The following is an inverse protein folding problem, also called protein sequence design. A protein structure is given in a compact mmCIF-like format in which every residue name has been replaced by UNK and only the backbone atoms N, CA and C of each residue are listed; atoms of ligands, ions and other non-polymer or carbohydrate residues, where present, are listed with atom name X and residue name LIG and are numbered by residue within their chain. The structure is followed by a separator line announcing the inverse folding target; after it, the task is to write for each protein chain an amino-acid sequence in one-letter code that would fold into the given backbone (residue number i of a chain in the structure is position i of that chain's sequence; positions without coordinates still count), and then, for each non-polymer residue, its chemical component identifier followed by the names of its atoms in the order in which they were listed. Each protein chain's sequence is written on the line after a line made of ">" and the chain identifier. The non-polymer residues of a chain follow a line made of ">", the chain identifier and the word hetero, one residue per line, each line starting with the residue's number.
data_IF_496656068770
#
_entry.id   IF_496656068770
#
_cell.length_a   1.000
_cell.length_b   1.000
_cell.length_c   1.000
_cell.angle_alpha   90.00
_cell.angle_beta   90.00
_cell.angle_gamma   90.00
#
_symmetry.space_group_name_H-M   'P 1'
#
loop_
_entity.id
_entity.type
_entity.pdbx_description
1 polymer ?
#
# COMPACT_ATOMS: atom_id res chain seq x y z
N UNK A 1 -0.53 2.15 13.88
CA UNK A 1 0.15 2.88 12.23
C UNK A 1 2.12 2.45 12.58
N UNK A 2 2.47 1.18 11.70
CA UNK A 2 3.36 0.83 12.04
C UNK A 2 4.67 1.56 11.13
N UNK A 3 4.13 2.05 9.93
CA UNK A 3 5.26 3.45 9.55
C UNK A 3 5.01 4.89 9.55
N UNK A 4 5.32 5.41 9.93
CA UNK A 4 5.42 7.08 9.83
C UNK A 4 4.15 7.43 10.79
N UNK A 5 3.85 6.87 11.69
CA UNK A 5 2.34 7.50 12.66
C UNK A 5 2.19 8.86 12.69
N UNK A 6 0.96 9.19 12.19
CA UNK A 6 0.20 10.34 12.39
C UNK A 6 -0.45 10.66 13.54
N UNK A 7 0.14 11.62 14.54
CA UNK A 7 0.94 12.71 14.39
C UNK A 7 2.41 12.78 14.59
N UNK A 8 2.73 11.48 15.21
CA UNK A 8 4.39 11.68 15.81
C UNK A 8 5.08 11.13 14.92
N UNK A 9 5.31 10.88 13.43
CA UNK A 9 6.42 10.38 12.91
C UNK A 9 6.58 9.40 12.94
N UNK A 10 6.12 8.88 13.83
CA UNK A 10 7.49 7.69 14.29
C UNK A 10 7.33 6.04 13.96
N UNK A 11 8.53 5.63 13.64
CA UNK A 11 8.41 4.48 12.83
C UNK A 11 8.94 3.37 13.65
N UNK A 12 7.69 2.12 13.67
CA UNK A 12 7.88 1.34 14.86
C UNK A 12 8.56 0.58 14.34
N UNK A 13 10.32 -0.51 14.78
CA UNK A 13 11.61 -1.23 14.72
C UNK A 13 10.73 -2.77 14.43
N UNK A 14 11.71 -3.67 13.50
CA UNK A 14 11.25 -4.72 13.37
C UNK A 14 10.97 -5.33 14.85
N UNK A 15 11.65 -5.38 15.63
CA UNK A 15 11.50 -6.01 17.12
C UNK A 15 10.38 -5.96 17.79
N UNK A 16 9.69 -4.41 17.49
CA UNK A 16 8.14 -4.52 18.36
C UNK A 16 7.44 -5.01 17.10
N UNK A 17 7.35 -4.70 15.95
CA UNK A 17 6.21 -5.70 15.04
C UNK A 17 6.28 -7.36 15.07
N UNK A 18 7.46 -7.55 15.47
CA UNK A 18 7.20 -9.41 16.48
C UNK A 18 6.58 -9.13 17.36
N UNK A 19 7.60 -8.77 18.29
CA UNK A 19 6.63 -8.26 19.53
C UNK A 19 5.00 -8.30 19.63
N UNK A 20 4.48 -7.45 18.71
CA UNK A 20 2.97 -7.27 18.15
C UNK A 20 2.24 -8.62 17.73
N UNK A 21 2.96 -8.99 16.62
CA UNK A 21 2.87 -10.26 16.11
C UNK A 21 2.31 -11.35 17.03
N UNK A 22 3.60 -11.12 17.87
CA UNK A 22 3.58 -13.07 18.86
C UNK A 22 2.51 -12.27 19.81
N UNK A 23 1.90 -11.44 20.18
CA UNK A 23 1.35 -10.99 21.21
C UNK A 23 -0.24 -11.11 20.87
N UNK A 24 -0.67 -10.72 19.91
CA UNK A 24 -1.72 -10.67 18.71
C UNK A 24 -1.84 -12.59 18.72
N UNK A 25 -0.99 -13.42 18.55
CA UNK A 25 -1.06 -14.79 18.41
C UNK A 25 -1.78 -15.41 19.62
N UNK A 26 -1.12 -15.09 20.86
CA UNK A 26 -0.99 -15.43 21.86
C UNK A 26 -2.60 -15.00 22.47
N UNK A 27 -2.97 -14.06 22.30
CA UNK A 27 -4.46 -13.23 22.88
C UNK A 27 -5.51 -13.47 21.73
N UNK A 28 -5.19 -14.16 20.85
CA UNK A 28 -6.29 -14.27 19.51
C UNK A 28 -7.00 -13.38 19.10
N UNK A 29 -5.93 -12.03 18.81
CA UNK A 29 -6.56 -10.80 18.47
C UNK A 29 -6.28 -11.03 16.87
N UNK A 30 -6.96 -9.77 16.11
CA UNK A 30 -6.85 -9.69 14.52
C UNK A 30 -5.72 -8.26 14.61
N UNK A 31 -5.02 -8.41 14.41
CA UNK A 31 -3.80 -7.12 14.15
C UNK A 31 -4.46 -6.37 12.83
N UNK A 32 -5.46 -5.01 12.96
CA UNK A 32 -5.58 -4.30 12.03
C UNK A 32 -4.20 -2.61 11.74
N UNK A 33 -3.53 -2.61 10.72
CA UNK A 33 -2.36 -1.76 10.40
C UNK A 33 -2.70 -1.03 9.52
N UNK A 34 -2.65 0.44 9.74
CA UNK A 34 -2.41 1.14 8.62
C UNK A 34 -1.33 1.05 7.35
N UNK A 35 -0.71 1.22 6.21
CA UNK A 35 0.04 1.37 5.56
C UNK A 35 0.15 2.81 4.42
N UNK A 36 -0.78 3.69 5.18
CA UNK A 36 -1.11 4.92 3.71
C UNK A 36 0.13 5.75 4.12
N UNK A 37 1.06 5.55 4.94
CA UNK A 37 2.62 6.84 5.55
C UNK A 37 3.60 5.58 4.53
N UNK A 38 3.19 4.31 4.80
CA UNK A 38 4.62 3.60 4.21
C UNK A 38 5.53 3.62 3.35
N UNK A 39 4.94 4.47 1.98
CA UNK A 39 5.33 4.63 1.49
C UNK A 39 5.88 6.36 0.99
N UNK A 40 5.97 7.00 1.83
CA UNK A 40 5.99 8.73 2.38
C UNK A 40 6.95 8.66 3.24
N UNK A 41 8.26 8.13 3.26
CA UNK A 41 9.68 8.11 3.74
C UNK A 41 9.89 9.58 3.52
N UNK A 42 9.60 10.52 4.43
CA UNK A 42 10.10 12.15 4.14
C UNK A 42 11.54 12.15 4.55
N UNK A 43 12.20 11.26 5.06
CA UNK A 43 13.73 11.76 5.83
C UNK A 43 14.52 12.09 4.71
N UNK A 44 15.46 12.35 5.73
CA UNK A 44 16.96 13.32 4.79
C UNK A 44 17.03 11.75 4.02
N UNK A 45 17.69 11.50 2.11
CA UNK A 45 18.22 10.50 1.87
C UNK A 45 19.64 10.13 2.70
N UNK A 46 20.55 10.64 3.08
CA UNK A 46 21.65 10.44 3.47
C UNK A 46 21.39 9.62 5.44
N UNK A 47 19.89 10.23 5.77
CA UNK A 47 19.64 9.75 7.36
C UNK A 47 18.99 8.18 6.80
N UNK A 48 18.28 7.79 5.88
CA UNK A 48 17.99 6.37 5.05
C UNK A 48 19.22 5.80 5.40
N UNK A 49 20.13 6.29 4.18
CA UNK A 49 21.70 5.43 4.06
C UNK A 49 22.15 4.49 5.45
N UNK A 50 22.36 5.67 6.50
CA UNK A 50 22.88 5.46 7.35
C UNK A 50 22.29 4.39 8.83
N UNK A 51 20.66 4.58 8.16
CA UNK A 51 19.70 3.46 8.94
C UNK A 51 19.69 2.02 8.61
N UNK A 52 20.71 1.48 7.80
CA UNK A 52 20.53 0.58 6.28
C UNK A 52 19.09 0.35 6.05
N UNK A 53 18.46 1.63 5.77
CA UNK A 53 17.11 1.23 5.05
C UNK A 53 17.10 1.18 3.82
N UNK A 54 17.92 0.81 2.86
CA UNK A 54 17.55 0.56 1.31
C UNK A 54 16.45 -0.64 1.55
N UNK A 55 15.75 -1.12 2.25
CA UNK A 55 13.99 -2.03 2.68
C UNK A 55 13.79 -1.74 3.35
N UNK A 56 12.42 -1.37 3.37
CA UNK A 56 11.19 -0.91 3.75
C UNK A 56 11.27 -2.18 5.30
N UNK A 57 10.97 -1.75 6.11
CA UNK A 57 10.81 -2.60 7.06
C UNK A 57 9.39 -3.76 6.87
N UNK A 58 9.71 -5.24 7.79
CA UNK A 58 9.42 -6.16 7.09
C UNK A 58 7.71 -5.85 7.75
N UNK A 59 6.79 -5.91 7.07
CA UNK A 59 5.32 -5.75 7.68
C UNK A 59 4.96 -6.93 9.43
N UNK A 60 4.29 -6.54 9.79
CA UNK A 60 3.24 -6.84 11.00
C UNK A 60 2.65 -8.38 10.31
N UNK A 61 3.32 -9.80 11.10
CA UNK A 61 3.22 -11.08 10.37
C UNK A 61 1.42 -11.11 10.80
N UNK A 62 0.84 -11.63 9.54
CA UNK A 62 -0.73 -12.07 9.77
C UNK A 62 -1.81 -10.70 9.96
N UNK A 63 -1.01 -9.39 9.99
CA UNK A 63 -2.29 -8.49 9.69
C UNK A 63 -2.76 -8.17 9.11
N UNK A 64 -4.29 -7.38 9.27
CA UNK A 64 -4.67 -7.01 8.30
C UNK A 64 -4.63 -5.61 7.90
N UNK A 65 -3.89 -5.50 6.84
CA UNK A 65 -3.50 -4.01 6.02
C UNK A 65 -4.26 -3.55 5.44
N UNK A 66 -4.24 -1.60 5.33
CA UNK A 66 -5.04 -0.84 4.95
C UNK A 66 -4.19 -0.06 4.54
N UNK A 67 -4.53 0.25 2.79
CA UNK A 67 -3.55 1.66 2.28
C UNK A 67 -4.59 2.48 1.54
N UNK A 68 -4.03 2.94 1.16
CA UNK A 68 -4.57 4.67 -0.12
C UNK A 68 -3.91 4.78 -0.63
N UNK A 69 -4.39 5.42 -2.09
CA UNK A 69 -3.50 6.18 -2.89
C UNK A 69 -3.90 7.67 -2.60
N UNK A 70 -4.86 8.30 -1.91
CA UNK A 70 -5.31 9.72 -1.50
C UNK A 70 -4.03 10.12 -0.89
N UNK A 71 -2.79 9.70 -0.55
CA UNK A 71 -1.58 9.89 0.29
C UNK A 71 -0.53 10.17 -0.63
N UNK A 72 -0.54 9.50 -1.10
CA UNK A 72 0.91 9.07 -2.50
C UNK A 72 0.82 9.53 -3.55
N UNK A 73 -0.28 9.59 -4.29
CA UNK A 73 -0.63 10.18 -5.84
C UNK A 73 -1.12 11.68 -6.10
N UNK A 74 -2.65 11.54 -5.48
CA UNK A 74 -3.59 12.90 -5.02
C UNK A 74 -4.84 12.63 -4.32
N UNK A 75 -5.05 13.94 -3.13
CA UNK A 75 -5.78 13.79 -2.50
C UNK A 75 -7.22 13.80 -2.57
N UNK A 76 -7.07 13.82 -3.90
CA UNK A 76 -9.14 13.17 -4.43
C UNK A 76 -8.73 11.63 -4.97
N UNK A 77 -8.38 11.00 -4.98
CA UNK A 77 -8.06 9.89 -5.17
C UNK A 77 -8.79 9.15 -4.08
N UNK A 78 -9.77 8.30 -4.38
CA UNK A 78 -10.67 7.67 -3.36
C UNK A 78 -10.34 6.38 -3.79
N UNK A 79 -9.13 5.85 -3.67
CA UNK A 79 -8.59 4.47 -3.42
C UNK A 79 -7.52 4.35 -2.55
N UNK A 80 -8.67 3.30 -1.91
CA UNK A 80 -8.05 2.22 -1.02
C UNK A 80 -8.06 0.79 -0.88
N UNK A 81 -7.11 0.70 -0.34
CA UNK A 81 -6.95 -1.63 -0.81
C UNK A 81 -6.79 -2.62 1.02
N UNK A 82 -7.12 -3.23 0.71
CA UNK A 82 -6.94 -3.63 2.36
C UNK A 82 -6.07 -5.29 1.74
N UNK A 83 -5.35 -5.66 2.69
CA UNK A 83 -4.35 -7.14 2.37
C UNK A 83 -4.62 -7.72 3.70
N UNK A 84 -4.55 -8.50 3.71
CA UNK A 84 -4.24 -9.99 4.78
C UNK A 84 -4.37 -11.53 4.35
N UNK A 85 -4.91 -12.19 5.32
CA UNK A 85 -4.52 -13.55 5.03
C UNK A 85 -5.87 -14.10 4.13
N UNK A 86 -5.93 -14.96 2.93
CA UNK A 86 -6.82 -15.01 2.24
C UNK A 86 -8.39 -15.25 3.24
N UNK A 87 -8.04 -16.13 3.47
CA UNK A 87 -9.31 -16.74 4.53
C UNK A 87 -10.10 -15.30 5.32
N UNK A 88 -9.53 -14.44 5.85
CA UNK A 88 -9.91 -12.85 6.04
C UNK A 88 -10.47 -11.89 5.29
N UNK A 89 -9.65 -11.82 4.34
CA UNK A 89 -10.04 -11.42 2.96
C UNK A 89 -11.29 -11.76 2.18
N UNK A 90 -11.76 -13.39 2.34
CA UNK A 90 -12.45 -13.72 1.75
C UNK A 90 -14.12 -13.39 2.29
N UNK A 91 -13.81 -13.57 3.64
CA UNK A 91 -14.57 -13.28 4.70
C UNK A 91 -15.52 -12.09 4.49
N UNK A 92 -14.01 -10.77 4.37
CA UNK A 92 -14.47 -9.66 3.92
C UNK A 92 -15.37 -9.61 2.62
N UNK A 93 -14.89 -10.29 1.56
CA UNK A 93 -15.71 -9.80 0.21
C UNK A 93 -17.12 -10.53 0.35
N UNK A 94 -17.39 -11.50 1.09
CA UNK A 94 -18.35 -11.74 1.33
C UNK A 94 -19.66 -10.50 2.49
N UNK A 95 -19.37 -9.94 2.78
CA UNK A 95 -19.84 -8.89 4.04
C UNK A 95 -20.60 -8.26 3.03
N UNK A 96 -21.81 -8.04 3.11
CA UNK A 96 -22.85 -7.63 2.55
C UNK A 96 -22.16 -5.79 2.38
N UNK A 97 -21.56 -4.94 3.22
CA UNK A 97 -20.87 -3.89 3.14
C UNK A 97 -19.71 -3.98 2.13
N UNK A 98 -19.25 -4.73 1.79
CA UNK A 98 -18.41 -4.86 0.37
C UNK A 98 -18.69 -4.25 -0.57
N UNK A 99 -19.25 -4.43 -0.90
CA UNK A 99 -20.37 -3.84 -2.41
C UNK A 99 -20.27 -2.29 -2.51
N UNK A 100 -20.80 -1.76 -1.35
CA UNK A 100 -21.24 -0.02 -1.25
C UNK A 100 -20.15 0.28 -1.28
N UNK A 101 -18.57 -0.07 -0.31
CA UNK A 101 -17.80 0.18 -0.36
C UNK A 101 -16.75 0.23 -1.57
N UNK A 102 -17.11 -0.67 -2.75
CA UNK A 102 -16.31 -0.51 -4.27
C UNK A 102 -15.67 1.08 -4.27
N UNK A 103 -14.89 1.11 -4.91
CA UNK A 103 -14.99 2.48 -5.82
C UNK A 103 -15.21 2.57 -6.78
N UNK A 104 -15.84 3.71 -7.02
CA UNK A 104 -16.74 3.83 -8.66
C UNK A 104 -15.77 3.34 -9.20
N UNK A 105 -16.45 3.15 -10.57
CA UNK A 105 -15.27 3.24 -12.08
C UNK A 105 -14.51 4.20 -12.21
N UNK A 106 -14.86 4.92 -12.50
CA UNK A 106 -13.97 6.01 -12.67
C UNK A 106 -12.84 6.12 -12.11
N UNK A 107 -12.96 5.99 -10.66
CA UNK A 107 -12.21 6.43 -9.42
C UNK A 107 -10.98 4.77 -10.06
N UNK A 108 -11.11 3.74 -10.25
CA UNK A 108 -10.54 2.74 -10.47
C UNK A 108 -9.78 2.96 -12.12
N UNK A 109 -10.26 3.20 -13.22
CA UNK A 109 -10.30 3.77 -14.12
C UNK A 109 -8.75 4.54 -14.20
N UNK A 110 -9.11 5.85 -13.27
CA UNK A 110 -8.04 6.57 -13.38
C UNK A 110 -6.97 6.44 -12.33
N UNK A 111 -7.08 5.68 -11.19
CA UNK A 111 -5.83 5.02 -10.56
C UNK A 111 -5.69 3.97 -11.21
N UNK A 112 -5.99 3.12 -12.30
CA UNK A 112 -4.84 1.77 -12.88
C UNK A 112 -4.40 2.69 -14.03
N UNK A 113 -4.45 4.08 -14.44
CA UNK A 113 -4.19 4.42 -15.19
C UNK A 113 -2.52 5.31 -14.56
N UNK A 114 -2.86 5.77 -13.59
CA UNK A 114 -1.70 6.39 -12.52
C UNK A 114 -0.81 5.50 -11.99
N UNK A 115 -1.29 4.41 -11.24
CA UNK A 115 -0.19 3.66 -10.98
C UNK A 115 0.10 2.50 -11.50
N UNK A 116 -0.86 2.09 -13.46
CA UNK A 116 -0.08 1.24 -14.21
C UNK A 116 1.11 1.52 -15.23
N UNK A 117 1.98 3.10 -15.00
CA UNK A 117 2.69 3.54 -15.02
C UNK A 117 3.86 4.43 -13.86
N UNK A 118 4.37 2.86 -12.79
CA UNK A 118 4.74 4.00 -11.29
C UNK A 118 5.65 5.03 -11.36
N UNK A 119 5.96 5.02 -12.65
CA UNK A 119 7.35 6.05 -12.63
C UNK A 119 7.45 7.35 -12.78
N UNK A 120 6.37 8.04 -13.11
CA UNK A 120 6.48 9.70 -13.59
C UNK A 120 5.73 10.46 -11.94
N UNK A 121 4.45 9.98 -11.57
CA UNK A 121 4.11 9.78 -10.27
C UNK A 121 4.95 9.83 -8.74
N UNK A 122 5.83 8.93 -8.57
CA UNK A 122 6.54 8.79 -7.29
C UNK A 122 7.86 9.89 -7.45
N UNK A 123 8.31 9.92 -9.13
CA UNK A 123 9.83 10.32 -9.12
C UNK A 123 9.77 12.20 -9.21
N UNK A 124 8.41 12.54 -9.14
CA UNK A 124 8.38 13.88 -9.05
C UNK A 124 8.89 14.63 -7.54
N UNK A 125 8.88 13.96 -7.02
CA UNK A 125 9.21 13.88 -5.69
C UNK A 125 10.69 13.78 -5.24
N UNK A 126 11.48 13.33 -6.16
CA UNK A 126 12.70 12.57 -6.02
C UNK A 126 13.87 12.34 -6.92
N UNK A 127 13.69 13.11 -8.28
CA UNK A 127 14.99 12.75 -8.89
C UNK A 127 14.70 14.42 -10.10
N UNK A 128 16.21 15.30 -9.26
CA UNK A 128 16.55 15.99 -10.42
C UNK A 128 18.13 14.71 -10.53
N UNK A 129 17.90 14.04 -11.23
CA UNK A 129 19.45 13.25 -11.97
C UNK A 129 18.75 12.25 -13.14
N UNK A 130 18.64 12.82 -14.18
CA UNK A 130 18.91 12.44 -15.79
C UNK A 130 18.87 10.67 -16.34
N UNK A 131 18.02 10.34 -16.84
CA UNK A 131 18.36 8.45 -17.42
C UNK A 131 17.08 8.73 -18.30
N UNK A 132 16.83 8.45 -19.45
CA UNK A 132 15.93 8.65 -21.11
C UNK A 132 15.65 6.35 -20.71
N UNK A 133 14.49 5.96 -20.39
CA UNK A 133 13.93 4.81 -20.30
C UNK A 133 12.49 5.16 -21.82
N UNK A 134 12.81 4.61 -22.77
CA UNK A 134 11.74 3.95 -23.99
C UNK A 134 10.63 3.01 -23.92
N UNK A 135 9.32 3.48 -23.78
CA UNK A 135 8.39 2.54 -23.42
C UNK A 135 8.57 0.93 -24.41
N UNK A 136 8.15 0.08 -24.79
CA UNK A 136 7.53 -0.92 -25.45
C UNK A 136 5.90 -1.58 -26.01
N UNK A 137 5.63 -1.56 -26.60
CA UNK A 137 4.20 -1.28 -27.57
C UNK A 137 3.17 -1.89 -27.12
N UNK A 138 1.86 -1.91 -26.83
CA UNK A 138 0.64 -2.18 -26.47
C UNK A 138 -0.30 -3.34 -27.44
N UNK A 139 -0.28 -4.48 -26.54
CA UNK A 139 -1.52 -5.29 -26.96
C UNK A 139 -2.19 -5.16 -26.04
N UNK A 140 -3.86 -5.01 -26.08
CA UNK A 140 -4.80 -5.19 -25.45
C UNK A 140 -5.58 -6.52 -25.65
N UNK A 141 -5.69 -6.91 -24.33
CA UNK A 141 -6.69 -8.80 -24.40
C UNK A 141 -6.52 -9.47 -22.92
N UNK A 142 -7.57 -9.00 -22.40
CA UNK A 142 -7.61 -9.84 -21.13
C UNK A 142 -7.73 -9.33 -19.78
N UNK A 143 -7.77 -9.56 -18.64
CA UNK A 143 -7.87 -8.84 -17.31
C UNK A 143 -5.96 -8.35 -17.20
N UNK A 144 -6.13 -6.78 -16.82
CA UNK A 144 -4.57 -6.26 -16.49
C UNK A 144 -4.35 -6.87 -15.03
N UNK A 145 -3.20 -7.71 -15.29
CA UNK A 145 -2.51 -8.27 -14.42
C UNK A 145 -1.57 -7.03 -13.53
N UNK A 146 -2.03 -6.79 -11.94
CA UNK A 146 -1.02 -5.85 -11.73
C UNK A 146 0.44 -6.20 -11.11
N UNK A 147 1.23 -5.01 -11.87
CA UNK A 147 2.41 -5.27 -11.68
C UNK A 147 2.77 -5.23 -10.57
N UNK A 148 3.42 -6.13 -9.28
CA UNK A 148 4.12 -6.29 -8.18
C UNK A 148 3.32 -7.10 -7.50
N UNK A 149 2.08 -7.58 -7.80
CA UNK A 149 1.37 -8.93 -6.97
C UNK A 149 1.27 -10.49 -7.41
N UNK A 150 2.31 -10.30 -7.29
CA UNK A 150 2.77 -12.20 -7.80
C UNK A 150 1.79 -13.15 -6.03
N UNK A 151 0.38 -12.87 -6.53
CA UNK A 151 0.28 -14.02 -5.45
C UNK A 151 -0.56 -13.64 -4.31
N UNK A 152 -1.47 -12.95 -4.14
CA UNK A 152 -2.64 -12.43 -3.30
C UNK A 152 -3.41 -11.38 -3.67
N UNK A 153 -4.89 -11.62 -3.28
CA UNK A 153 -5.87 -10.90 -3.86
C UNK A 153 -6.03 -9.31 -2.74
N UNK A 154 -6.00 -8.64 -3.35
CA UNK A 154 -6.47 -7.34 -3.32
C UNK A 154 -7.78 -6.89 -3.61
N UNK A 155 -8.50 -5.96 -2.60
CA UNK A 155 -9.82 -5.35 -2.68
C UNK A 155 -10.13 -3.88 -2.76
N UNK A 156 -9.84 -3.17 -3.71
CA UNK A 156 -10.45 -1.38 -3.67
C UNK A 156 -11.59 -1.35 -3.12
N UNK A 157 -11.22 -0.68 -2.25
CA UNK A 157 -12.47 0.45 -1.29
C UNK A 157 -12.84 1.53 -1.37
N UNK A 158 -13.34 2.54 -1.33
CA UNK A 158 -13.90 4.01 -0.98
C UNK A 158 -15.24 4.25 -0.57
N UNK A 159 -15.14 5.34 0.40
CA UNK A 159 -15.73 6.12 1.01
C UNK A 159 -16.86 7.03 0.08
N UNK A 160 -17.82 7.06 0.43
CA UNK A 160 -18.85 8.33 -0.20
C UNK A 160 -18.29 9.69 0.38
#
# INVERSE_FOLDING_TARGET
>A
MPDFQNPTGALMTPRTRRAVAESAARHRVTVVAGETMRDLDLRDPDLRQGAGCGAAPPRIRRALLIGSAARTVWGGLRIGWIRGPAGLIGELCRDPLCPPLAASPMQQLVAAELLGDPMPVLLRAGRSCGGSVRPPGRAWGGGVPWPGLRGRSAVALHRS
#
